data_IF_126686640265
#
_entry.id   IF_126686640265
#
_cell.length_a   1.000
_cell.length_b   1.000
_cell.length_c   1.000
_cell.angle_alpha   90.00
_cell.angle_beta   90.00
_cell.angle_gamma   90.00
#
_symmetry.space_group_name_H-M   'P 1'
#
loop_
_entity.id
_entity.type
_entity.pdbx_description
1 polymer ?
#
# COMPACT_ATOMS: atom_id res chain seq x y z
N UNK A 1 -5.93 -32.25 6.91
CA UNK A 1 -6.57 -31.08 6.79
C UNK A 1 -7.57 -30.62 6.75
N UNK A 2 -8.81 -30.42 7.65
CA UNK A 2 -9.94 -30.39 7.70
C UNK A 2 -10.23 -29.03 6.98
N UNK A 3 -10.95 -29.40 5.79
CA UNK A 3 -11.50 -27.94 5.00
C UNK A 3 -11.80 -27.51 5.56
N UNK A 4 -11.79 -25.98 5.63
CA UNK A 4 -12.71 -24.78 5.80
C UNK A 4 -14.06 -25.26 5.17
N UNK A 5 -15.48 -24.92 5.93
CA UNK A 5 -16.51 -25.03 4.62
C UNK A 5 -17.09 -23.65 4.16
N UNK A 6 -17.54 -22.90 3.16
CA UNK A 6 -17.36 -22.20 2.31
C UNK A 6 -17.82 -21.00 3.24
N UNK A 7 -18.61 -21.27 4.31
CA UNK A 7 -19.59 -19.89 5.32
C UNK A 7 -18.44 -19.72 6.32
N UNK A 8 -17.55 -20.93 6.46
CA UNK A 8 -16.62 -20.33 7.51
C UNK A 8 -15.30 -20.05 7.92
N UNK A 9 -15.09 -20.24 5.54
CA UNK A 9 -14.01 -18.95 4.91
C UNK A 9 -14.40 -17.62 5.07
N UNK A 10 -15.89 -17.33 4.57
CA UNK A 10 -16.61 -16.00 4.43
C UNK A 10 -16.41 -15.75 5.68
N UNK A 11 -16.50 -16.11 6.95
CA UNK A 11 -16.48 -15.81 8.14
C UNK A 11 -15.21 -14.78 8.68
N UNK A 12 -14.49 -15.85 8.60
CA UNK A 12 -12.73 -16.07 8.58
C UNK A 12 -12.31 -14.42 7.98
N UNK A 13 -12.30 -14.58 6.23
CA UNK A 13 -12.31 -13.58 5.53
C UNK A 13 -12.65 -11.86 6.08
N UNK A 14 -13.98 -12.24 6.10
CA UNK A 14 -14.99 -10.84 6.93
C UNK A 14 -14.25 -10.37 8.39
N UNK A 15 -13.88 -11.29 9.00
CA UNK A 15 -13.66 -11.09 10.42
C UNK A 15 -12.27 -10.69 10.30
N UNK A 16 -11.34 -10.55 9.77
CA UNK A 16 -9.75 -10.18 9.33
C UNK A 16 -9.77 -8.90 9.34
N UNK A 17 -11.29 -8.31 8.06
CA UNK A 17 -11.37 -7.60 7.74
C UNK A 17 -11.78 -6.01 8.66
N UNK A 18 -12.32 -6.86 9.10
CA UNK A 18 -13.69 -5.56 10.34
C UNK A 18 -13.00 -6.29 11.82
N UNK A 19 -12.85 -7.02 12.01
CA UNK A 19 -12.31 -7.06 13.58
C UNK A 19 -13.80 -7.67 14.06
N UNK A 20 -14.84 -8.05 13.50
CA UNK A 20 -16.15 -7.75 14.80
C UNK A 20 -16.82 -9.05 14.07
N UNK A 21 -16.46 -9.55 15.43
CA UNK A 21 -17.56 -11.05 14.92
C UNK A 21 -18.46 -11.57 14.83
N UNK A 22 -19.55 -10.46 15.37
CA UNK A 22 -21.18 -10.17 15.19
C UNK A 22 -21.01 -10.17 13.45
N UNK A 23 -20.76 -8.72 13.29
CA UNK A 23 -21.23 -8.61 11.60
C UNK A 23 -20.32 -9.45 10.47
N UNK A 24 -19.04 -9.85 11.09
CA UNK A 24 -18.34 -10.76 9.54
C UNK A 24 -19.13 -12.26 9.91
N UNK A 25 -19.82 -12.48 11.06
CA UNK A 25 -20.74 -13.79 11.21
C UNK A 25 -22.23 -13.68 10.17
N UNK A 26 -22.72 -12.21 9.85
CA UNK A 26 -24.46 -11.63 9.69
C UNK A 26 -23.55 -11.71 8.23
N UNK A 27 -22.07 -11.31 7.49
CA UNK A 27 -22.07 -11.10 6.28
C UNK A 27 -21.47 -12.54 5.56
N UNK A 28 -21.08 -13.34 6.77
CA UNK A 28 -21.09 -14.80 5.88
C UNK A 28 -22.12 -15.64 5.61
N UNK A 29 -23.52 -15.11 6.07
CA UNK A 29 -24.69 -15.32 5.73
C UNK A 29 -24.96 -16.74 7.17
N UNK A 30 -24.70 -16.30 8.39
CA UNK A 30 -25.41 -16.82 9.38
C UNK A 30 -26.53 -16.26 10.11
N UNK A 31 -27.57 -16.62 10.85
CA UNK A 31 -28.49 -15.77 11.52
C UNK A 31 -28.16 -14.50 12.19
N UNK A 32 -29.02 -13.82 11.77
CA UNK A 32 -29.21 -12.57 12.19
C UNK A 32 -29.00 -12.81 13.84
N UNK A 33 -30.05 -13.18 14.41
CA UNK A 33 -30.24 -13.26 15.49
C UNK A 33 -29.43 -14.26 16.64
N UNK A 34 -28.10 -14.81 15.93
CA UNK A 34 -27.66 -16.04 16.85
C UNK A 34 -25.97 -15.87 16.09
N UNK A 35 -26.02 -14.50 15.42
CA UNK A 35 -24.87 -14.47 14.95
C UNK A 35 -23.81 -14.12 16.10
N UNK A 36 -23.85 -13.32 16.81
CA UNK A 36 -22.71 -13.46 18.28
C UNK A 36 -22.33 -14.59 18.73
N UNK A 37 -23.30 -15.44 19.06
CA UNK A 37 -22.91 -16.65 20.07
C UNK A 37 -22.56 -17.80 18.96
N UNK A 38 -22.86 -17.94 17.89
CA UNK A 38 -22.53 -18.13 16.34
C UNK A 38 -20.51 -18.21 16.07
N UNK A 39 -20.59 -16.55 15.81
CA UNK A 39 -19.34 -16.26 15.77
C UNK A 39 -18.33 -16.41 16.53
N UNK A 40 -18.53 -16.43 18.12
CA UNK A 40 -17.79 -16.90 19.33
C UNK A 40 -17.56 -18.20 18.98
N UNK A 41 -18.35 -18.90 18.71
CA UNK A 41 -18.55 -20.42 18.74
C UNK A 41 -17.39 -20.84 17.53
N UNK A 42 -17.75 -20.02 16.41
CA UNK A 42 -16.40 -20.31 15.41
C UNK A 42 -15.00 -19.98 15.56
N UNK A 43 -14.71 -18.88 16.54
CA UNK A 43 -13.71 -18.29 16.91
C UNK A 43 -12.61 -19.45 17.89
N UNK A 44 -13.72 -20.51 18.73
CA UNK A 44 -13.36 -21.78 19.69
C UNK A 44 -12.72 -22.87 18.95
N UNK A 45 -12.98 -22.89 17.52
CA UNK A 45 -12.99 -24.06 16.75
C UNK A 45 -10.93 -23.90 16.36
N UNK A 46 -10.43 -25.31 16.54
CA UNK A 46 -9.18 -24.76 16.40
C UNK A 46 -8.69 -24.76 14.36
N UNK A 47 -9.37 -25.58 14.17
CA UNK A 47 -9.21 -25.25 12.08
C UNK A 47 -9.60 -23.76 12.16
N UNK A 48 -10.50 -23.08 12.84
CA UNK A 48 -10.21 -21.51 12.20
C UNK A 48 -9.91 -20.72 12.86
N UNK A 49 -9.52 -21.05 14.26
CA UNK A 49 -8.07 -20.62 14.65
C UNK A 49 -6.65 -20.53 14.39
N UNK A 50 -6.22 -21.81 13.35
CA UNK A 50 -5.64 -22.02 12.85
C UNK A 50 -5.78 -21.46 11.28
N UNK A 51 -6.81 -21.20 10.80
CA UNK A 51 -6.60 -20.74 9.77
C UNK A 51 -6.51 -19.20 9.81
N UNK A 52 -7.21 -18.49 10.72
CA UNK A 52 -6.86 -17.14 11.00
C UNK A 52 -5.81 -17.04 11.14
N UNK A 53 -4.94 -17.64 11.67
CA UNK A 53 -3.41 -17.21 12.13
C UNK A 53 -2.86 -17.54 10.73
N UNK A 54 -2.56 -18.13 10.02
CA UNK A 54 -2.21 -18.39 8.68
C UNK A 54 -2.24 -17.33 7.59
N UNK A 55 -3.78 -16.43 7.60
CA UNK A 55 -4.17 -15.55 6.34
C UNK A 55 -3.19 -14.89 7.39
N UNK A 56 -3.24 -14.29 9.00
CA UNK A 56 -2.23 -13.17 9.54
C UNK A 56 -0.99 -13.27 9.04
N UNK A 57 -0.44 -14.23 8.72
CA UNK A 57 0.84 -14.66 8.60
C UNK A 57 1.20 -14.25 7.36
N UNK A 58 0.20 -14.40 6.58
CA UNK A 58 0.00 -14.28 4.87
C UNK A 58 -0.08 -12.58 4.82
N UNK A 59 -0.95 -12.01 5.58
CA UNK A 59 -0.60 -10.42 5.32
C UNK A 59 0.14 -9.88 6.30
N UNK A 60 0.92 -10.48 7.07
CA UNK A 60 2.20 -9.90 7.33
C UNK A 60 3.47 -10.17 6.05
N UNK A 61 3.42 -11.58 5.87
CA UNK A 61 4.23 -11.65 4.79
C UNK A 61 4.54 -10.87 3.51
N UNK A 62 3.16 -10.44 3.10
CA UNK A 62 2.67 -9.85 2.15
C UNK A 62 2.96 -8.07 2.29
N UNK A 63 2.84 -7.57 3.44
CA UNK A 63 3.05 -6.24 3.44
C UNK A 63 4.32 -5.89 4.36
N UNK A 64 5.15 -6.90 4.79
CA UNK A 64 6.33 -6.87 5.93
C UNK A 64 7.38 -7.16 4.68
N UNK A 65 8.57 -6.17 4.63
CA UNK A 65 9.48 -6.47 3.66
C UNK A 65 10.25 -7.24 4.42
N UNK A 66 10.68 -9.22 4.01
CA UNK A 66 11.21 -9.77 4.31
C UNK A 66 13.28 -8.75 4.58
N UNK A 67 13.95 -9.46 5.71
CA UNK A 67 15.38 -9.08 5.67
C UNK A 67 16.29 -9.00 4.35
N UNK A 68 15.68 -9.97 3.03
CA UNK A 68 16.52 -10.30 2.27
C UNK A 68 16.04 -9.16 1.34
N UNK A 69 14.47 -9.14 1.24
CA UNK A 69 13.95 -7.56 0.48
C UNK A 69 14.48 -6.22 0.97
N UNK A 70 14.27 -6.03 2.17
CA UNK A 70 15.26 -4.75 2.86
C UNK A 70 16.45 -4.49 2.34
N UNK A 71 17.16 -5.78 2.29
CA UNK A 71 18.40 -5.79 2.32
C UNK A 71 18.95 -5.36 0.59
N UNK A 72 18.43 -5.62 -0.35
CA UNK A 72 17.95 -5.33 -1.44
C UNK A 72 17.71 -4.20 -1.75
N UNK A 73 16.81 -3.39 -1.74
CA UNK A 73 16.50 -2.45 -1.19
C UNK A 73 17.24 -1.00 -1.04
N UNK A 74 17.85 -1.59 0.37
CA UNK A 74 19.33 -0.45 0.43
C UNK A 74 20.32 -1.04 -0.12
N UNK A 75 20.92 -1.97 -0.96
CA UNK A 75 21.67 -2.13 -1.77
C UNK A 75 21.62 -1.40 -3.11
N UNK A 76 20.31 -1.16 -3.55
CA UNK A 76 20.15 -0.63 -4.91
C UNK A 76 20.00 1.17 -4.72
N UNK A 77 19.88 1.58 -3.51
CA UNK A 77 19.97 2.57 -2.99
C UNK A 77 21.42 3.28 -2.58
N UNK A 78 21.98 1.88 -2.37
CA UNK A 78 23.55 2.43 -1.37
C UNK A 78 24.17 2.52 -2.88
N UNK A 79 24.32 1.62 -4.38
CA UNK A 79 24.68 2.13 -5.83
C UNK A 79 24.24 3.12 -6.35
N UNK A 80 23.32 3.49 -6.10
CA UNK A 80 22.66 5.00 -6.28
C UNK A 80 21.81 4.71 -7.63
N UNK A 81 21.02 3.18 -7.90
CA UNK A 81 20.89 2.80 -9.05
C UNK A 81 18.86 3.75 -8.96
N UNK A 82 18.87 3.98 -8.03
CA UNK A 82 16.94 5.13 -7.79
C UNK A 82 16.95 6.02 -8.20
N UNK A 83 16.04 6.93 -8.06
CA UNK A 83 15.81 7.60 -8.75
C UNK A 83 14.52 8.41 -8.08
N UNK A 84 14.53 9.78 -7.68
CA UNK A 84 13.61 10.13 -7.09
C UNK A 84 13.01 11.35 -7.46
N UNK A 85 11.66 11.87 -7.66
CA UNK A 85 10.89 12.79 -8.17
C UNK A 85 11.12 13.62 -7.85
N UNK A 86 11.31 14.85 -8.45
CA UNK A 86 11.58 16.39 -8.30
C UNK A 86 10.72 17.33 -8.76
N UNK A 87 10.41 18.22 -8.06
CA UNK A 87 9.58 19.32 -9.04
C UNK A 87 10.47 20.17 -8.96
N UNK A 88 10.40 20.53 -10.51
CA UNK A 88 11.50 21.73 -11.34
C UNK A 88 10.59 22.86 -11.79
N UNK A 89 10.60 23.82 -11.87
CA UNK A 89 10.07 25.01 -12.29
C UNK A 89 10.88 25.29 -13.28
N UNK A 90 10.27 25.20 -14.60
CA UNK A 90 10.56 25.17 -16.00
C UNK A 90 9.64 26.57 -16.63
N UNK A 91 10.55 27.49 -17.34
CA UNK A 91 9.73 28.88 -17.65
C UNK A 91 9.74 28.46 -19.28
N UNK A 92 8.56 28.52 -19.59
CA UNK A 92 7.74 28.10 -21.02
C UNK A 92 7.55 29.47 -21.75
N UNK A 93 7.93 29.48 -22.34
CA UNK A 93 7.41 30.36 -23.60
C UNK A 93 6.13 30.20 -24.16
N UNK A 94 5.07 30.57 -24.22
CA UNK A 94 3.30 30.64 -24.73
C UNK A 94 2.98 31.98 -25.42
N UNK A 95 2.96 31.26 -26.88
CA UNK A 95 2.29 32.46 -27.64
C UNK A 95 0.91 32.70 -26.86
N UNK A 96 0.57 34.19 -26.58
CA UNK A 96 -0.92 34.06 -25.72
C UNK A 96 -1.26 35.25 -26.52
N UNK A 97 -2.63 35.42 -27.12
CA UNK A 97 -2.89 36.83 -28.04
C UNK A 97 -3.61 37.72 -26.94
N UNK A 98 -3.01 38.69 -27.00
CA UNK A 98 -3.58 39.80 -26.17
C UNK A 98 -5.08 39.91 -26.49
N UNK A 99 -5.76 40.46 -25.02
CA UNK A 99 -7.25 40.47 -25.62
C UNK A 99 -8.00 41.84 -25.95
N UNK A 100 -7.18 43.09 -25.59
CA UNK A 100 -7.32 44.49 -25.67
C UNK A 100 -6.79 45.02 -26.98
N UNK A 101 -5.72 43.95 -27.63
CA UNK A 101 -5.03 44.70 -28.75
C UNK A 101 -5.19 43.86 -30.06
N UNK A 102 -5.14 41.91 -29.71
CA UNK A 102 -5.41 41.63 -31.06
C UNK A 102 -4.12 40.72 -31.40
N UNK A 103 -2.99 40.98 -30.75
CA UNK A 103 -1.79 40.69 -30.86
C UNK A 103 -1.49 39.48 -30.15
N UNK A 104 -0.98 38.69 -31.09
CA UNK A 104 0.44 37.38 -30.22
C UNK A 104 1.41 37.94 -29.31
N UNK A 105 1.09 37.40 -28.29
CA UNK A 105 2.65 37.88 -27.58
C UNK A 105 3.18 37.01 -27.29
N UNK A 106 4.92 36.66 -27.06
CA UNK A 106 5.19 36.12 -26.13
C UNK A 106 5.25 35.77 -24.77
N UNK A 107 4.85 35.41 -24.03
CA UNK A 107 4.30 35.12 -22.89
C UNK A 107 5.18 34.24 -21.68
N UNK A 108 6.16 33.93 -21.23
CA UNK A 108 7.07 33.16 -20.51
C UNK A 108 6.47 33.31 -18.82
N UNK A 109 5.58 31.52 -18.96
CA UNK A 109 5.32 31.76 -17.50
C UNK A 109 6.08 30.46 -16.56
N UNK A 110 5.69 30.45 -15.90
CA UNK A 110 6.91 29.27 -14.81
C UNK A 110 5.65 28.33 -14.60
N UNK A 111 5.88 27.23 -15.29
CA UNK A 111 5.44 25.93 -15.07
C UNK A 111 5.81 24.87 -14.16
N UNK A 112 5.24 23.79 -12.96
CA UNK A 112 6.14 23.11 -11.73
C UNK A 112 5.89 21.57 -12.77
N UNK A 113 7.42 20.98 -13.42
CA UNK A 113 7.18 19.98 -13.64
C UNK A 113 8.01 18.79 -13.12
N UNK A 114 7.50 17.92 -13.29
CA UNK A 114 7.97 16.23 -12.43
C UNK A 114 9.09 15.82 -13.01
N UNK A 115 10.00 15.84 -12.76
CA UNK A 115 11.16 15.41 -13.04
C UNK A 115 12.05 13.98 -12.83
N UNK A 116 12.03 13.08 -13.37
CA UNK A 116 12.76 11.84 -12.42
C UNK A 116 14.52 12.44 -12.42
N UNK A 117 15.00 12.01 -11.07
CA UNK A 117 16.19 12.74 -10.80
C UNK A 117 17.35 11.61 -9.67
N UNK A 118 18.92 11.34 -10.08
CA UNK A 118 19.50 10.14 -9.36
C UNK A 118 19.14 10.57 -7.88
N UNK A 119 18.66 9.65 -7.07
CA UNK A 119 18.84 10.03 -5.54
C UNK A 119 20.03 10.81 -5.26
N UNK A 120 19.87 11.65 -3.59
CA UNK A 120 20.65 12.77 -3.53
C UNK A 120 22.07 11.49 -2.69
N UNK A 121 23.38 12.18 -3.55
CA UNK A 121 24.42 11.23 -2.41
C UNK A 121 24.04 11.08 -0.74
N UNK A 122 23.52 11.95 0.16
CA UNK A 122 23.67 12.05 1.25
C UNK A 122 22.45 10.62 1.71
N UNK A 123 21.22 10.43 0.92
CA UNK A 123 21.00 9.45 0.83
C UNK A 123 21.26 8.33 0.54
N UNK A 124 22.09 7.91 -0.42
CA UNK A 124 22.68 7.12 -0.36
C UNK A 124 24.39 6.54 0.47
N UNK A 125 24.63 7.80 0.92
CA UNK A 125 25.27 7.16 1.99
C UNK A 125 24.96 6.88 3.38
N UNK A 126 23.63 7.66 3.48
CA UNK A 126 22.75 6.92 4.43
C UNK A 126 22.07 5.48 4.44
N UNK A 127 22.34 5.30 3.36
CA UNK A 127 21.40 3.54 2.83
C UNK A 127 23.11 2.86 3.01
N UNK A 128 24.47 3.18 2.70
CA UNK A 128 25.74 2.82 2.93
C UNK A 128 25.90 2.35 4.37
N UNK A 129 25.55 3.55 5.27
CA UNK A 129 26.05 3.68 6.84
C UNK A 129 24.91 2.89 7.68
N UNK A 130 23.87 1.89 6.94
CA UNK A 130 22.76 1.08 7.62
C UNK A 130 23.17 -0.15 7.29
N UNK A 131 24.04 -0.56 6.36
CA UNK A 131 24.56 -1.91 5.80
C UNK A 131 25.85 -2.25 6.32
N UNK A 132 26.55 -1.36 6.92
CA UNK A 132 27.70 -1.58 8.03
C UNK A 132 27.57 -1.78 9.53
#
# INVERSE_FOLDING_TARGET
>A
MSELTAKQARFVNEYIRTLNVTQSAIKAGYSANSAHVTGCRLLKKPHIKQYIQEQKDKIIDENVLTAKELLHVLTNAAVGDETETKEVVVKRGEYKENPQSGKVQLVYNEHVELIEVPIKPSDRLKARDILV
#
